data_IF_453273290639
#
_entry.id   IF_453273290639
#
_cell.length_a   1.000
_cell.length_b   1.000
_cell.length_c   1.000
_cell.angle_alpha   90.00
_cell.angle_beta   90.00
_cell.angle_gamma   90.00
#
_symmetry.space_group_name_H-M   'P 1'
#
loop_
_entity.id
_entity.type
_entity.pdbx_description
1 polymer ?
#
# COMPACT_ATOMS: atom_id res chain seq x y z
N UNK A 1 12.04 33.03 9.48
CA UNK A 1 10.61 32.42 9.92
C UNK A 1 9.94 31.88 8.72
N UNK A 2 9.68 32.42 7.84
CA UNK A 2 8.36 32.35 7.20
C UNK A 2 8.82 31.82 6.22
N UNK A 3 10.15 31.68 5.35
CA UNK A 3 10.69 30.71 4.67
C UNK A 3 10.93 29.28 5.37
N UNK A 4 11.21 29.20 6.20
CA UNK A 4 11.34 27.99 6.79
C UNK A 4 9.77 27.19 6.90
N UNK A 5 8.88 27.26 7.26
CA UNK A 5 7.59 27.02 7.79
C UNK A 5 6.98 26.26 6.20
N UNK A 6 7.58 27.43 4.46
CA UNK A 6 7.05 27.03 3.08
C UNK A 6 7.64 26.01 3.38
N UNK A 7 9.13 25.46 3.85
CA UNK A 7 9.51 24.48 3.17
C UNK A 7 8.95 23.35 4.13
N UNK A 8 8.86 23.28 4.85
CA UNK A 8 8.10 22.34 5.90
C UNK A 8 6.58 21.84 5.28
N UNK A 9 6.18 22.72 5.36
CA UNK A 9 4.48 23.01 4.48
C UNK A 9 4.42 21.88 3.75
N UNK A 10 5.58 21.82 2.56
CA UNK A 10 6.05 21.50 1.29
C UNK A 10 6.53 20.11 1.27
N UNK A 11 7.20 19.65 2.25
CA UNK A 11 7.76 18.40 2.59
C UNK A 11 6.65 17.91 3.32
N UNK A 12 5.73 17.69 4.01
CA UNK A 12 4.71 17.34 4.77
C UNK A 12 3.53 17.34 4.11
N UNK A 13 3.18 17.87 2.87
CA UNK A 13 1.62 17.67 1.57
C UNK A 13 2.92 16.84 1.04
N UNK A 14 4.27 16.54 0.81
CA UNK A 14 4.99 15.54 -0.02
C UNK A 14 4.62 13.96 0.57
N UNK A 15 4.51 14.09 1.72
CA UNK A 15 5.24 12.76 2.43
C UNK A 15 3.55 12.27 2.64
N UNK A 16 2.55 13.44 2.91
CA UNK A 16 1.00 12.76 2.93
C UNK A 16 0.76 12.49 1.38
N UNK A 17 1.18 12.78 0.30
CA UNK A 17 0.84 12.16 -0.70
C UNK A 17 1.40 10.90 -0.93
N UNK A 18 3.02 10.62 -0.38
CA UNK A 18 3.57 9.42 -0.88
C UNK A 18 3.13 8.18 0.16
N UNK A 19 2.61 8.57 1.72
CA UNK A 19 1.87 7.73 2.51
C UNK A 19 0.25 7.37 1.59
N UNK A 20 -0.57 8.44 1.26
CA UNK A 20 -1.73 8.05 0.65
C UNK A 20 -1.35 7.13 -0.59
N UNK A 21 -0.38 6.66 -1.37
CA UNK A 21 -0.04 5.97 -2.38
C UNK A 21 0.59 4.52 -2.15
N UNK A 22 1.02 5.18 -0.72
CA UNK A 22 2.02 3.48 -0.34
C UNK A 22 0.99 3.12 0.50
N UNK A 23 -0.10 3.67 1.00
CA UNK A 23 -1.56 2.53 1.39
C UNK A 23 -2.77 2.88 1.08
N UNK A 24 -3.69 1.56 0.90
CA UNK A 24 -4.85 2.53 1.04
C UNK A 24 -6.13 1.31 1.69
N UNK A 25 -7.37 2.18 1.76
CA UNK A 25 -8.78 1.60 2.81
C UNK A 25 -9.47 1.58 1.66
N UNK A 26 -9.83 0.37 1.71
CA UNK A 26 -11.16 -0.72 0.81
C UNK A 26 -11.88 -1.85 1.38
N UNK A 27 -13.30 -0.84 1.66
CA UNK A 27 -14.47 -2.47 2.30
C UNK A 27 -13.79 -2.47 3.52
N UNK A 28 -13.17 -1.76 4.06
CA UNK A 28 -12.37 -2.10 5.75
C UNK A 28 -11.00 -2.59 5.88
N UNK A 29 -10.36 -3.33 4.17
CA UNK A 29 -9.33 -3.59 4.08
C UNK A 29 -8.30 -2.61 3.87
N UNK A 30 -6.82 -3.03 4.92
CA UNK A 30 -5.74 -2.13 4.81
C UNK A 30 -4.93 -2.61 3.51
N UNK A 31 -4.11 -2.01 2.82
CA UNK A 31 -3.49 -2.57 1.25
C UNK A 31 -2.60 -1.86 1.42
N UNK A 32 -1.27 -2.07 1.55
CA UNK A 32 0.18 -1.43 1.32
C UNK A 32 0.72 -1.76 0.66
N UNK A 33 1.71 -1.00 0.05
CA UNK A 33 3.00 -1.09 -1.02
C UNK A 33 4.04 -1.67 -0.81
N UNK A 34 4.17 -2.97 -1.09
CA UNK A 34 5.21 -3.25 -0.94
C UNK A 34 6.50 -3.19 -1.56
N UNK A 35 7.30 -2.87 -0.57
CA UNK A 35 8.94 -2.34 -1.13
C UNK A 35 9.95 -3.56 -1.81
N UNK A 36 9.60 -4.64 -1.08
CA UNK A 36 9.91 -6.09 -1.58
C UNK A 36 9.88 -7.19 -1.81
N UNK A 37 9.99 -8.23 -2.33
CA UNK A 37 9.48 -9.81 -2.91
C UNK A 37 8.56 -9.89 -3.97
N UNK A 38 8.02 -10.53 -3.72
CA UNK A 38 7.04 -11.17 -5.37
C UNK A 38 6.34 -9.77 -5.78
N UNK A 39 5.50 -9.60 -4.91
CA UNK A 39 4.68 -8.22 -5.05
C UNK A 39 5.18 -6.87 -4.90
N UNK A 40 6.44 -6.69 -5.09
CA UNK A 40 6.79 -5.40 -5.10
C UNK A 40 6.28 -4.62 -5.87
N UNK A 41 5.89 -3.10 -5.65
CA UNK A 41 5.22 -1.95 -5.86
C UNK A 41 3.57 -2.32 -6.52
N UNK A 42 3.10 -3.07 -5.64
CA UNK A 42 2.01 -3.48 -5.51
C UNK A 42 0.96 -3.04 -4.11
N UNK A 43 -0.34 -3.10 -3.98
CA UNK A 43 -0.76 -2.94 -2.77
C UNK A 43 -1.15 -3.89 -2.81
N UNK A 44 -1.06 -4.46 -1.50
CA UNK A 44 -1.58 -5.95 -0.96
C UNK A 44 -1.87 -6.06 0.22
N UNK A 45 -3.25 -6.51 0.62
CA UNK A 45 -3.73 -7.08 2.21
C UNK A 45 -2.67 -7.58 2.71
N UNK A 46 -2.88 -7.81 3.90
CA UNK A 46 -2.03 -8.85 4.94
C UNK A 46 -2.79 -10.03 4.19
N UNK A 47 -1.26 -10.80 4.54
CA UNK A 47 -2.07 -12.48 4.19
C UNK A 47 -2.48 -13.24 5.22
N UNK A 48 -3.38 -13.89 4.57
CA UNK A 48 -4.84 -14.81 5.58
C UNK A 48 -3.94 -15.99 5.48
N UNK A 49 -4.14 -17.16 6.26
CA UNK A 49 -4.04 -18.43 6.24
C UNK A 49 -5.13 -18.95 6.26
N UNK A 50 -4.84 -19.72 4.89
CA UNK A 50 -6.14 -20.71 4.54
C UNK A 50 -5.77 -22.11 4.07
N UNK A 51 -6.64 -22.84 4.87
CA UNK A 51 -6.30 -24.69 4.06
C UNK A 51 -7.09 -25.21 3.03
N UNK A 52 -6.01 -25.80 2.06
CA UNK A 52 -7.47 -26.39 0.63
C UNK A 52 -6.25 -27.75 0.61
N UNK A 53 -7.13 -28.51 1.11
CA UNK A 53 -6.75 -30.16 0.63
C UNK A 53 -5.74 -30.36 1.99
N UNK A 54 -6.07 -29.93 3.05
CA UNK A 54 -5.22 -30.07 4.02
C UNK A 54 -3.61 -29.52 4.05
N UNK A 55 -3.45 -28.64 3.11
CA UNK A 55 -2.37 -28.30 2.71
C UNK A 55 -2.65 -26.58 3.47
N UNK A 56 -1.86 -26.19 4.14
CA UNK A 56 -1.90 -24.20 4.30
C UNK A 56 -1.23 -23.40 3.30
N UNK A 57 -2.21 -22.80 2.68
CA UNK A 57 -1.57 -21.67 2.03
C UNK A 57 -1.73 -20.17 2.45
N UNK A 58 -0.83 -19.27 2.09
CA UNK A 58 -1.06 -18.04 2.60
C UNK A 58 -1.90 -17.67 1.08
N UNK A 59 -3.14 -16.82 1.26
CA UNK A 59 -3.88 -16.17 0.63
C UNK A 59 -3.34 -14.75 0.37
N UNK A 60 -3.23 -13.67 -0.42
CA UNK A 60 -2.89 -12.48 -0.54
C UNK A 60 -4.17 -12.03 -1.25
N UNK A 61 -4.77 -10.36 -1.35
CA UNK A 61 -5.81 -9.48 -2.07
C UNK A 61 -4.96 -8.76 -2.85
N UNK A 62 -4.73 -8.58 -4.18
CA UNK A 62 -4.07 -7.33 -4.85
C UNK A 62 -4.92 -6.36 -5.24
N UNK A 63 -4.71 -4.85 -4.53
CA UNK A 63 -5.42 -4.12 -5.22
C UNK A 63 -4.48 -3.47 -6.27
N UNK A 64 -5.05 -2.92 -7.66
CA UNK A 64 -4.67 -2.35 -8.62
C UNK A 64 -4.95 -1.06 -9.30
N UNK A 65 -4.68 -0.16 -10.10
CA UNK A 65 -5.60 0.46 -10.70
C UNK A 65 -5.50 -0.68 -12.25
N UNK A 66 -6.93 -0.58 -12.77
CA UNK A 66 -7.15 -1.08 -14.33
C UNK A 66 -6.04 -0.32 -14.80
N UNK A 67 -4.67 -0.68 -15.65
CA UNK A 67 -4.18 -0.18 -16.56
C UNK A 67 -4.24 -0.86 -17.80
N UNK A 68 -5.08 -0.09 -18.69
CA UNK A 68 -5.74 -1.00 -20.25
C UNK A 68 -4.68 -0.26 -21.07
N UNK A 69 -3.47 -0.56 -20.90
CA UNK A 69 -2.51 -0.98 -22.13
C UNK A 69 -2.01 -1.56 -22.95
#
# INVERSE_FOLDING_TARGET
MQRLNKVWARQESLRMKAASEDAKMYDGVKYERKSTGPFMGKLVSQGTIINIDGEDYVEYRVLTKPSFF
#
